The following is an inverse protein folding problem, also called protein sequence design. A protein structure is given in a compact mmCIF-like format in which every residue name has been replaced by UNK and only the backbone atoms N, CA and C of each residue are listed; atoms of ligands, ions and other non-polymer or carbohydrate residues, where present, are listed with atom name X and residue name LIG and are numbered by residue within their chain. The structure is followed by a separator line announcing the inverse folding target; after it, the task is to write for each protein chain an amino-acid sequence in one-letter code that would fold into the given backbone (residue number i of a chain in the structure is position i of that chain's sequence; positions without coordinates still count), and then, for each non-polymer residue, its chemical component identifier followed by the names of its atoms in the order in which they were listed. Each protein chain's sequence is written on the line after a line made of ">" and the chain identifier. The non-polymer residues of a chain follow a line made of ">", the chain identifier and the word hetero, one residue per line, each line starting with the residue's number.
data_IF_159066035766
#
_entry.id   IF_159066035766
#
_cell.length_a   1.000
_cell.length_b   1.000
_cell.length_c   1.000
_cell.angle_alpha   90.00
_cell.angle_beta   90.00
_cell.angle_gamma   90.00
#
_symmetry.space_group_name_H-M   'P 1'
#
loop_
_entity.id
_entity.type
_entity.pdbx_description
1 polymer ?
#
# COMPACT_ATOMS: atom_id res chain seq x y z
N UNK A 1 -14.71 14.74 -4.85
CA UNK A 1 -14.65 15.72 -5.74
C UNK A 1 -15.30 16.87 -5.77
N UNK A 2 -16.37 16.87 -5.71
CA UNK A 2 -17.24 18.14 -5.10
C UNK A 2 -17.33 19.16 -4.68
N UNK A 3 -16.71 19.05 -3.20
CA UNK A 3 -15.44 19.83 -2.57
C UNK A 3 -14.32 19.95 -3.10
N UNK A 4 -13.53 19.37 -4.24
CA UNK A 4 -12.15 19.81 -4.46
C UNK A 4 -12.45 21.46 -5.76
N UNK A 5 -11.60 22.65 -5.53
CA UNK A 5 -11.07 23.27 -6.64
C UNK A 5 -11.09 22.37 -7.80
N UNK A 6 -10.90 21.40 -8.21
CA UNK A 6 -10.22 20.83 -9.20
C UNK A 6 -11.55 20.65 -10.32
N UNK A 7 -10.89 21.46 -11.49
CA UNK A 7 -12.64 21.59 -12.20
C UNK A 7 -13.65 22.52 -11.73
N UNK A 8 -13.70 22.93 -10.61
CA UNK A 8 -14.87 23.73 -9.88
C UNK A 8 -15.93 22.48 -9.59
N UNK A 9 -14.87 21.36 -8.82
CA UNK A 9 -15.89 20.04 -8.30
C UNK A 9 -16.26 19.64 -9.49
N UNK A 10 -15.85 19.88 -10.85
CA UNK A 10 -16.63 18.57 -11.83
C UNK A 10 -15.97 17.94 -12.25
N UNK A 11 -14.51 17.82 -11.86
CA UNK A 11 -13.46 16.90 -12.57
C UNK A 11 -13.30 15.24 -11.92
N UNK A 12 -13.21 14.82 -12.79
CA UNK A 12 -12.92 13.49 -12.05
C UNK A 12 -11.57 12.78 -12.96
N UNK A 13 -10.47 13.23 -11.80
CA UNK A 13 -8.85 13.16 -11.43
C UNK A 13 -8.70 11.31 -12.23
N UNK A 14 -9.44 10.54 -11.47
CA UNK A 14 -9.49 9.23 -11.57
C UNK A 14 -9.47 8.22 -13.04
N UNK A 15 -10.48 9.44 -13.78
CA UNK A 15 -10.91 8.97 -15.50
C UNK A 15 -9.73 9.86 -16.04
N UNK A 16 -9.68 10.72 -16.05
CA UNK A 16 -8.41 11.50 -16.77
C UNK A 16 -7.25 10.75 -16.69
N UNK A 17 -6.59 10.17 -15.87
CA UNK A 17 -5.32 8.89 -15.56
C UNK A 17 -5.53 8.01 -16.27
N UNK A 18 -7.02 7.31 -15.71
CA UNK A 18 -7.06 5.87 -16.59
C UNK A 18 -7.09 6.07 -17.78
N UNK A 19 -7.72 7.27 -18.25
CA UNK A 19 -7.83 7.30 -19.93
C UNK A 19 -6.43 7.76 -20.76
N UNK A 20 -5.56 7.91 -20.06
CA UNK A 20 -4.25 8.71 -19.86
C UNK A 20 -3.35 7.51 -20.47
N UNK A 21 -3.70 6.48 -19.08
CA UNK A 21 -2.74 5.21 -19.17
C UNK A 21 -2.95 4.48 -20.52
N UNK A 22 -4.50 4.34 -20.46
CA UNK A 22 -4.63 4.01 -21.73
C UNK A 22 -4.20 3.88 -23.24
N UNK A 23 -4.14 5.41 -23.57
CA UNK A 23 -3.67 5.85 -24.33
C UNK A 23 -2.07 5.50 -24.70
N UNK A 24 -1.45 5.96 -23.43
CA UNK A 24 -0.21 5.49 -23.19
C UNK A 24 0.18 4.42 -23.18
N UNK A 25 -0.24 3.15 -23.46
CA UNK A 25 -0.01 1.54 -23.30
C UNK A 25 0.23 1.37 -21.75
N UNK A 26 0.24 2.34 -20.45
CA UNK A 26 0.75 1.93 -19.67
C UNK A 26 -0.39 1.42 -18.52
N UNK A 27 -0.06 0.68 -17.80
CA UNK A 27 -1.07 -0.47 -16.94
C UNK A 27 -1.46 0.57 -16.09
N UNK A 28 -3.15 1.00 -15.64
CA UNK A 28 -3.51 1.40 -14.50
C UNK A 28 -3.72 0.90 -13.10
N UNK A 29 -3.35 1.36 -12.08
CA UNK A 29 -3.06 1.29 -10.78
C UNK A 29 -4.00 2.24 -9.75
N UNK A 30 -4.40 1.94 -8.64
CA UNK A 30 -5.12 2.91 -8.11
C UNK A 30 -4.70 2.70 -6.67
N UNK A 31 -4.31 3.89 -5.83
CA UNK A 31 -3.81 4.00 -4.72
C UNK A 31 -5.76 4.16 -3.59
N UNK A 32 -5.58 3.35 -2.43
CA UNK A 32 -6.80 3.76 -2.09
C UNK A 32 -6.15 3.13 -0.29
N UNK A 33 -6.09 5.23 0.44
CA UNK A 33 -6.02 4.76 1.75
C UNK A 33 -6.83 4.19 2.82
N UNK A 34 -7.19 3.05 3.66
CA UNK A 34 -7.78 3.25 4.45
C UNK A 34 -7.92 4.03 5.55
N UNK A 35 -6.92 4.55 5.61
CA UNK A 35 -7.05 5.25 6.90
C UNK A 35 -7.58 7.44 6.11
N UNK A 36 -8.81 7.10 6.61
CA UNK A 36 -9.18 8.57 6.13
C UNK A 36 -9.61 9.51 7.53
N UNK A 37 -8.85 10.10 7.50
CA UNK A 37 -8.53 11.58 8.68
C UNK A 37 -10.06 12.48 8.77
N UNK A 38 -10.95 12.11 7.56
CA UNK A 38 -12.05 13.35 7.39
C UNK A 38 -13.03 12.59 7.53
N UNK A 39 -13.27 11.46 7.52
CA UNK A 39 -14.24 10.54 7.13
C UNK A 39 -15.25 10.24 8.73
N UNK A 40 -16.12 10.91 9.27
CA UNK A 40 -16.82 10.74 10.36
C UNK A 40 -16.98 9.29 10.60
N UNK A 41 -17.39 8.35 9.94
CA UNK A 41 -17.43 6.48 10.33
C UNK A 41 -16.11 6.43 10.49
N UNK A 42 -14.87 6.88 10.52
CA UNK A 42 -13.79 6.58 10.72
C UNK A 42 -14.00 6.01 12.49
N UNK A 43 -12.75 4.54 12.72
CA UNK A 43 -13.34 3.75 13.80
C UNK A 43 -14.46 3.40 14.45
N UNK A 44 -15.34 2.92 13.41
CA UNK A 44 -16.61 3.25 13.65
C UNK A 44 -16.76 1.53 13.22
N UNK A 45 -15.85 1.05 13.04
CA UNK A 45 -16.17 -0.78 13.15
C UNK A 45 -16.78 -0.80 11.38
N UNK A 46 -17.46 -1.84 11.27
CA UNK A 46 -18.40 -2.05 10.20
C UNK A 46 -18.89 -1.37 9.33
N UNK A 47 -19.63 0.22 9.92
CA UNK A 47 -20.00 0.85 9.33
C UNK A 47 -19.19 1.66 8.43
N UNK A 48 -17.97 1.95 9.15
CA UNK A 48 -16.36 2.56 7.77
C UNK A 48 -16.41 1.63 7.32
N UNK A 49 -16.45 0.21 7.14
CA UNK A 49 -15.93 -1.06 6.16
C UNK A 49 -17.18 -0.98 5.07
N UNK A 50 -17.81 -0.31 5.51
CA UNK A 50 -19.00 -0.82 4.50
C UNK A 50 -19.11 0.31 3.18
N UNK A 51 -18.78 1.62 4.38
CA UNK A 51 -18.28 3.15 3.25
C UNK A 51 -17.13 2.84 2.62
N UNK A 52 -15.65 2.18 2.99
CA UNK A 52 -14.61 1.56 2.53
C UNK A 52 -15.24 0.95 1.18
N UNK A 53 -15.60 -0.15 0.93
CA UNK A 53 -15.31 -1.09 0.50
C UNK A 53 -16.55 -0.43 -1.10
N UNK A 54 -17.46 0.56 -0.45
CA UNK A 54 -18.27 1.40 -1.48
C UNK A 54 -17.49 1.91 -2.07
N UNK A 55 -16.62 2.62 -1.70
CA UNK A 55 -15.20 3.52 -3.01
C UNK A 55 -14.57 2.65 -3.37
N UNK A 56 -14.30 1.53 -2.66
CA UNK A 56 -13.03 0.55 -3.64
C UNK A 56 -13.88 0.07 -4.86
N UNK A 57 -15.63 -0.36 -4.26
CA UNK A 57 -16.24 -0.96 -5.52
C UNK A 57 -16.56 0.28 -6.67
N UNK A 58 -16.73 1.30 -6.27
CA UNK A 58 -16.02 2.63 -7.51
C UNK A 58 -15.21 2.12 -8.42
N UNK A 59 -14.45 2.50 -7.13
CA UNK A 59 -12.51 2.46 -8.16
C UNK A 59 -12.67 1.16 -8.81
N UNK A 60 -13.05 0.05 -8.94
CA UNK A 60 -12.90 -1.05 -9.39
C UNK A 60 -13.28 -1.17 -10.32
N UNK A 61 -14.63 -0.76 -10.77
CA UNK A 61 -16.20 -0.56 -11.83
C UNK A 61 -15.71 0.19 -12.91
N UNK A 62 -15.33 1.31 -12.30
CA UNK A 62 -15.85 3.07 -12.85
C UNK A 62 -15.22 2.86 -13.86
N UNK A 63 -13.79 2.35 -13.82
CA UNK A 63 -12.47 2.79 -14.39
C UNK A 63 -11.80 2.15 -15.73
N UNK A 64 -12.19 0.73 -15.87
CA UNK A 64 -11.62 0.32 -16.94
C UNK A 64 -10.85 -0.95 -16.14
N UNK A 65 -10.14 -1.51 -16.17
CA UNK A 65 -9.46 -2.94 -16.25
C UNK A 65 -8.44 -2.25 -15.06
N UNK A 66 -7.88 -2.71 -13.64
CA UNK A 66 -7.43 -2.06 -12.73
C UNK A 66 -5.97 -3.18 -12.50
N UNK A 67 -5.16 -2.98 -13.23
CA UNK A 67 -3.79 -3.54 -12.83
C UNK A 67 -3.12 -3.80 -11.56
N UNK A 68 -3.46 -3.03 -10.10
CA UNK A 68 -2.94 -2.72 -9.18
C UNK A 68 -3.67 -1.85 -8.05
N UNK A 69 -3.72 -2.64 -7.04
CA UNK A 69 -4.77 -1.58 -5.87
C UNK A 69 -3.42 -1.72 -4.90
N UNK A 70 -3.30 -0.69 -4.70
CA UNK A 70 -2.72 -0.62 -3.02
C UNK A 70 -2.94 0.07 -2.27
N UNK A 71 -2.52 -0.46 -1.04
CA UNK A 71 -3.35 -0.06 -0.10
C UNK A 71 -1.93 0.45 0.87
N UNK A 72 -2.35 1.87 1.35
CA UNK A 72 -1.69 2.10 2.48
C UNK A 72 -1.54 1.44 4.05
N UNK A 73 -1.12 1.07 4.73
CA UNK A 73 -1.31 0.46 5.87
C UNK A 73 -1.05 1.01 7.48
N UNK A 74 -1.46 2.07 7.19
CA UNK A 74 -1.12 3.68 8.31
C UNK A 74 -2.40 3.60 8.52
N UNK A 75 -2.61 3.62 10.22
CA UNK A 75 -3.76 3.59 10.85
C UNK A 75 -3.25 4.27 12.22
N UNK A 76 -4.14 5.54 11.92
CA UNK A 76 -3.63 6.92 12.96
C UNK A 76 -5.08 7.07 13.23
N UNK A 77 -5.86 7.78 14.35
CA UNK A 77 -6.52 8.26 15.07
C UNK A 77 -7.23 8.71 13.78
N UNK A 78 -8.91 8.92 13.69
CA UNK A 78 -9.86 9.65 12.76
C UNK A 78 -10.38 10.71 13.66
N UNK A 79 -10.92 11.67 13.12
CA UNK A 79 -12.06 12.60 13.56
C UNK A 79 -12.50 12.49 15.28
N UNK A 80 -12.76 11.48 15.46
CA UNK A 80 -13.14 10.92 16.65
C UNK A 80 -12.41 10.30 17.52
N UNK A 81 -11.36 10.53 17.40
CA UNK A 81 -9.92 9.93 18.01
C UNK A 81 -10.25 8.37 18.61
N UNK A 82 -10.82 7.84 17.06
CA UNK A 82 -10.40 6.60 17.32
C UNK A 82 -9.74 5.99 16.38
N UNK A 83 -9.39 4.63 16.56
CA UNK A 83 -8.40 3.84 15.46
C UNK A 83 -9.47 2.83 14.60
N UNK A 84 -9.41 3.10 13.57
CA UNK A 84 -10.08 2.00 12.98
C UNK A 84 -9.66 0.53 12.83
N UNK A 85 -10.19 -0.72 12.63
CA UNK A 85 -9.83 -2.18 12.83
C UNK A 85 -10.29 -2.14 11.40
N UNK A 86 -9.22 -2.27 10.29
CA UNK A 86 -9.91 -2.93 8.76
C UNK A 86 -10.16 -4.42 8.80
N UNK A 87 -11.52 -4.50 7.70
CA UNK A 87 -11.54 -5.85 7.46
C UNK A 87 -10.88 -5.64 6.30
N UNK A 88 -9.53 -6.74 6.26
CA UNK A 88 -8.78 -6.40 4.94
C UNK A 88 -9.23 -7.88 4.49
N UNK A 89 -9.87 -9.09 5.19
CA UNK A 89 -10.18 -9.97 4.27
C UNK A 89 -11.37 -9.66 3.22
N UNK A 90 -12.53 -8.84 4.18
CA UNK A 90 -13.71 -8.12 2.84
C UNK A 90 -13.08 -7.09 1.58
N UNK A 91 -11.96 -6.74 1.81
CA UNK A 91 -11.39 -5.74 0.89
C UNK A 91 -11.16 -6.25 -0.47
N UNK A 92 -9.84 -7.84 0.01
CA UNK A 92 -9.67 -8.45 -0.72
C UNK A 92 -10.58 -8.99 -1.55
N UNK A 93 -11.94 -10.14 -1.16
CA UNK A 93 -12.59 -10.58 -1.68
C UNK A 93 -13.53 -9.71 -2.87
N UNK A 94 -13.38 -8.56 -2.09
CA UNK A 94 -14.40 -7.00 -3.04
C UNK A 94 -13.17 -6.83 -4.43
N UNK A 95 -12.01 -7.16 -4.14
CA UNK A 95 -11.07 -7.17 -5.08
C UNK A 95 -10.66 -8.17 -6.21
N UNK A 96 -11.11 -8.95 -5.55
CA UNK A 96 -10.97 -10.91 -6.04
C UNK A 96 -12.63 -10.83 -7.52
N UNK A 97 -13.07 -10.79 -6.82
CA UNK A 97 -14.58 -10.12 -7.26
C UNK A 97 -14.82 -9.31 -8.52
N UNK A 98 -14.24 -8.41 -7.97
CA UNK A 98 -14.59 -7.46 -9.42
C UNK A 98 -13.44 -7.34 -10.40
N UNK A 99 -11.67 -7.16 -10.14
CA UNK A 99 -10.84 -7.49 -10.75
C UNK A 99 -9.89 -8.50 -10.30
N UNK A 100 -10.22 -9.47 -10.55
CA UNK A 100 -9.82 -11.22 -10.21
C UNK A 100 -8.04 -10.82 -10.61
N UNK A 101 -7.64 -10.27 -12.06
CA UNK A 101 -6.55 -10.10 -12.09
C UNK A 101 -5.81 -9.01 -11.57
N UNK A 102 -6.59 -8.43 -10.80
CA UNK A 102 -5.61 -6.73 -9.95
C UNK A 102 -4.45 -7.83 -8.78
N UNK A 103 -3.24 -7.15 -9.32
CA UNK A 103 -2.10 -7.54 -7.83
C UNK A 103 -2.43 -6.96 -6.57
N UNK A 104 -2.40 -7.15 -5.28
CA UNK A 104 -3.24 -6.59 -3.91
C UNK A 104 -1.98 -6.60 -3.50
N UNK A 105 -1.56 -4.86 -3.73
CA UNK A 105 0.43 -4.59 -3.06
C UNK A 105 0.28 -3.78 -1.60
N UNK A 106 1.50 -4.11 -0.92
CA UNK A 106 1.69 -3.05 0.57
C UNK A 106 0.93 -4.30 1.76
N UNK A 107 -0.52 -4.04 1.90
CA UNK A 107 -1.00 -4.49 2.70
C UNK A 107 -1.98 -5.75 1.99
N UNK A 108 -1.37 -6.50 1.03
CA UNK A 108 -1.86 -7.74 0.31
C UNK A 108 -1.48 -8.78 0.44
N UNK A 109 -2.26 -9.46 -0.27
CA UNK A 109 -1.77 -11.39 -0.19
C UNK A 109 -0.72 -11.18 -1.57
N UNK A 110 -0.56 -10.54 -2.63
CA UNK A 110 0.42 -10.70 -3.49
C UNK A 110 2.18 -9.76 -3.90
N UNK A 111 1.54 -8.67 -2.90
CA UNK A 111 2.95 -8.30 -2.78
C UNK A 111 2.79 -7.87 -1.84
N UNK A 112 4.20 -7.81 -0.57
CA UNK A 112 4.62 -7.44 0.52
C UNK A 112 5.51 -6.59 0.62
N UNK A 113 5.09 -5.78 1.94
CA UNK A 113 6.26 -4.61 1.95
C UNK A 113 7.11 -4.93 2.67
N UNK A 114 8.80 -4.14 2.21
CA UNK A 114 10.21 -4.73 3.04
C UNK A 114 10.04 -4.22 4.59
N UNK A 115 8.94 -3.16 4.65
CA UNK A 115 8.62 -2.34 5.90
C UNK A 115 9.59 -0.97 6.01
N UNK A 116 10.15 -0.62 5.50
CA UNK A 116 10.13 0.85 5.44
C UNK A 116 9.81 1.67 4.18
N UNK A 117 10.77 2.77 4.43
CA UNK A 117 10.37 4.04 3.39
C UNK A 117 12.06 4.76 3.10
N UNK A 118 12.90 3.91 3.30
CA UNK A 118 14.11 4.52 3.59
C UNK A 118 14.46 4.13 1.65
N UNK A 119 14.01 2.55 1.73
CA UNK A 119 14.59 2.06 0.54
C UNK A 119 15.51 0.68 0.64
N UNK A 120 15.76 0.45 2.18
CA UNK A 120 16.73 -0.54 3.10
C UNK A 120 15.98 -1.77 2.85
N UNK A 121 16.71 -3.21 2.38
CA UNK A 121 16.15 -4.33 2.26
C UNK A 121 17.09 -4.91 3.28
N UNK A 122 16.46 -6.21 3.92
CA UNK A 122 17.13 -7.10 4.80
C UNK A 122 18.43 -7.80 3.40
N UNK A 123 19.27 -8.88 4.19
CA UNK A 123 20.26 -9.09 3.37
C UNK A 123 19.80 -10.05 2.51
N UNK A 124 18.48 -10.58 3.23
CA UNK A 124 17.92 -12.05 2.60
C UNK A 124 16.28 -11.79 2.38
N UNK A 125 16.27 -10.83 1.53
CA UNK A 125 15.27 -9.92 0.91
C UNK A 125 14.37 -11.08 -0.21
N UNK A 126 14.87 -12.37 -0.16
CA UNK A 126 13.89 -13.10 -1.15
C UNK A 126 12.45 -13.15 -1.19
N UNK A 127 11.72 -13.25 -2.81
CA UNK A 127 10.66 -13.57 -3.66
C UNK A 127 9.90 -14.75 -2.95
N UNK A 128 10.90 -15.78 -1.62
CA UNK A 128 10.20 -16.97 -1.45
C UNK A 128 10.16 -16.91 -0.15
N UNK A 129 9.30 -17.16 0.88
CA UNK A 129 9.32 -16.78 2.18
C UNK A 129 8.19 -18.03 2.98
N UNK A 130 8.09 -18.14 4.15
CA UNK A 130 7.39 -19.32 5.03
C UNK A 130 5.73 -18.50 4.42
N UNK A 131 5.19 -19.71 4.36
CA UNK A 131 3.62 -19.62 3.79
C UNK A 131 2.58 -18.96 5.51
N UNK A 132 3.42 -18.71 6.13
CA UNK A 132 1.95 -18.24 7.35
C UNK A 132 2.60 -16.70 7.64
N UNK A 133 3.61 -16.35 6.44
CA UNK A 133 3.77 -14.64 6.18
C UNK A 133 2.41 -14.17 5.45
N UNK A 134 2.09 -14.79 4.89
CA UNK A 134 0.47 -14.73 4.36
C UNK A 134 -0.89 -14.69 4.94
N UNK A 135 -0.27 -14.73 6.67
CA UNK A 135 -1.86 -14.81 7.30
C UNK A 135 -2.43 -13.75 7.44
N UNK A 136 -3.70 -13.59 7.18
CA UNK A 136 -4.35 -12.13 6.98
C UNK A 136 -4.45 -11.47 8.39
N UNK A 137 -4.65 -12.27 9.13
CA UNK A 137 -3.90 -11.36 10.70
C UNK A 137 -2.94 -10.37 10.61
N UNK A 138 -1.79 -11.37 10.18
CA UNK A 138 -0.10 -10.79 10.54
C UNK A 138 -0.13 -10.02 9.00
N UNK A 139 -0.77 -10.03 8.07
CA UNK A 139 -0.69 -8.78 7.50
C UNK A 139 -1.38 -7.77 7.70
N UNK A 140 -2.57 -7.86 8.49
CA UNK A 140 -3.16 -6.51 9.26
C UNK A 140 -2.85 -5.82 10.10
N UNK A 141 -1.67 -7.10 11.16
CA UNK A 141 -0.86 -6.38 12.37
C UNK A 141 0.40 -5.63 11.54
N UNK A 142 1.24 -6.40 10.87
CA UNK A 142 2.37 -5.78 10.07
C UNK A 142 2.19 -4.62 9.52
N UNK A 143 0.95 -4.42 8.79
CA UNK A 143 0.27 -3.30 7.98
C UNK A 143 0.18 -2.28 8.63
N UNK A 144 -0.79 -2.32 9.71
CA UNK A 144 -1.32 -0.70 10.83
C UNK A 144 0.16 -0.03 11.80
N UNK A 145 0.42 0.59 10.79
CA UNK A 145 1.66 1.15 11.88
C UNK A 145 1.19 2.88 12.12
N UNK A 146 1.75 3.07 13.16
CA UNK A 146 1.53 4.62 13.53
C UNK A 146 2.19 5.19 12.62
N UNK A 147 1.69 6.60 12.49
CA UNK A 147 1.94 7.72 11.63
C UNK A 147 3.02 8.28 12.94
N UNK A 148 4.11 8.07 12.39
CA UNK A 148 5.84 9.04 13.35
C UNK A 148 6.58 9.17 12.24
N UNK A 149 7.27 9.90 12.65
CA UNK A 149 8.99 10.22 11.47
C UNK A 149 9.86 9.23 12.09
N UNK A 150 9.68 8.52 13.22
CA UNK A 150 10.69 7.49 12.92
C UNK A 150 10.82 6.19 12.48
N UNK A 151 9.54 6.12 11.59
CA UNK A 151 9.12 5.26 10.67
C UNK A 151 9.67 5.32 9.13
N UNK A 152 9.37 6.60 8.81
CA UNK A 152 10.18 6.60 7.46
C UNK A 152 11.83 6.78 7.69
N UNK A 153 12.25 6.82 8.49
CA UNK A 153 13.71 6.70 8.74
C UNK A 153 14.47 5.40 9.34
N UNK A 154 13.41 4.62 9.23
CA UNK A 154 13.83 2.95 9.84
C UNK A 154 14.41 2.56 9.31
N UNK A 155 15.76 2.34 9.37
CA UNK A 155 17.21 1.46 8.60
C UNK A 155 16.60 -0.21 8.93
N UNK A 156 16.39 -0.84 8.41
CA UNK A 156 16.68 -2.68 8.63
C UNK A 156 17.85 -2.57 9.07
N UNK A 157 17.68 -3.63 10.73
CA UNK A 157 18.60 -4.00 11.30
C UNK A 157 19.08 -5.60 11.43
N UNK A 158 20.41 -5.84 11.64
CA UNK A 158 20.44 -7.40 11.99
C UNK A 158 19.33 -8.26 12.77
N UNK A 159 18.06 -7.44 13.48
CA UNK A 159 17.37 -7.94 14.95
C UNK A 159 15.95 -8.01 14.00
N UNK A 160 16.17 -7.37 12.83
CA UNK A 160 14.73 -7.52 11.69
C UNK A 160 14.40 -8.68 11.53
N UNK A 161 13.34 -9.11 11.55
CA UNK A 161 12.68 -10.67 11.44
C UNK A 161 13.21 -11.37 9.72
N UNK A 162 13.89 -12.11 10.33
CA UNK A 162 14.22 -13.18 8.97
C UNK A 162 13.09 -13.83 8.40
N UNK A 163 12.84 -13.51 7.27
CA UNK A 163 11.80 -14.10 6.07
C UNK A 163 12.39 -14.70 5.13
N UNK A 164 13.41 -14.95 4.56
CA UNK A 164 14.23 -15.62 3.75
C UNK A 164 15.15 -16.06 3.42
N UNK A 165 15.79 -16.05 4.44
CA UNK A 165 17.52 -16.68 4.77
C UNK A 165 17.58 -18.21 4.06
N UNK A 166 17.97 -18.64 3.68
CA UNK A 166 18.14 -20.39 3.70
C UNK A 166 18.15 -20.73 4.59
N UNK A 167 18.59 -20.78 5.82
CA UNK A 167 18.74 -21.03 7.27
C UNK A 167 17.07 -21.37 7.43
N UNK A 168 16.24 -20.26 7.61
CA UNK A 168 14.99 -20.35 7.52
C UNK A 168 14.57 -21.20 6.35
N UNK A 169 14.20 -20.94 5.89
CA UNK A 169 13.37 -21.67 4.40
C UNK A 169 13.67 -23.06 4.53
N UNK A 170 14.96 -23.38 4.92
CA UNK A 170 15.23 -25.34 5.23
C UNK A 170 13.99 -26.16 6.39
N UNK A 171 13.91 -25.17 7.14
CA UNK A 171 13.15 -25.62 8.42
C UNK A 171 11.84 -25.92 8.21
N UNK A 172 11.66 -24.42 7.43
CA UNK A 172 9.61 -24.34 6.77
C UNK A 172 8.93 -25.37 6.10
N UNK A 173 8.25 -25.71 6.69
CA UNK A 173 7.04 -26.88 5.62
C UNK A 173 6.61 -26.64 4.64
N UNK A 174 6.35 -25.16 4.28
CA UNK A 174 5.57 -24.77 3.32
C UNK A 174 6.08 -23.38 3.02
N UNK A 175 6.39 -22.83 1.44
CA UNK A 175 6.95 -21.97 1.60
C UNK A 175 6.05 -21.41 0.06
N UNK A 176 6.24 -19.92 -0.32
CA UNK A 176 5.54 -19.40 -1.37
C UNK A 176 6.45 -18.71 -2.03
N UNK A 177 5.44 -18.17 -2.88
CA UNK A 177 6.07 -16.90 -3.73
C UNK A 177 5.32 -15.43 -2.72
N UNK A 178 5.86 -14.76 -2.71
CA UNK A 178 5.38 -13.42 -1.92
C UNK A 178 6.36 -12.37 -2.32
N UNK A 179 6.58 -11.72 -3.29
CA UNK A 179 7.59 -10.79 -3.64
C UNK A 179 7.68 -9.66 -2.62
N UNK A 180 8.44 -8.90 -2.55
CA UNK A 180 8.61 -7.82 -1.53
C UNK A 180 8.77 -6.14 -2.63
N UNK A 181 8.22 -5.44 -2.19
CA UNK A 181 7.95 -4.00 -2.77
C UNK A 181 8.74 -3.16 -1.61
N UNK A 182 9.90 -2.30 -2.47
CA UNK A 182 10.84 -1.44 -2.12
C UNK A 182 10.15 -0.24 -2.22
N UNK A 183 9.75 0.68 -1.03
CA UNK A 183 9.23 2.03 -1.68
C UNK A 183 10.63 2.83 -0.96
N UNK A 184 10.74 4.01 -1.68
CA UNK A 184 11.58 5.31 -1.58
C UNK A 184 11.38 6.37 -2.27
N UNK A 185 11.79 7.63 -1.75
CA UNK A 185 11.52 8.56 -2.79
C UNK A 185 12.83 9.00 -2.86
N UNK A 186 12.92 10.05 -4.04
CA UNK A 186 14.55 10.30 -4.76
C UNK A 186 14.50 11.77 -3.82
N UNK A 187 13.58 12.09 -3.65
CA UNK A 187 13.95 13.43 -2.60
C UNK A 187 13.95 13.06 -1.03
N UNK A 188 13.35 14.43 -0.32
CA UNK A 188 13.53 14.33 1.13
C UNK A 188 11.75 13.81 1.68
N UNK A 189 11.15 13.98 1.00
CA UNK A 189 9.75 13.94 1.08
C UNK A 189 8.86 13.02 -0.08
N UNK A 190 7.54 12.79 -0.09
CA UNK A 190 6.74 12.07 -1.33
C UNK A 190 6.49 13.07 -2.25
N UNK A 191 6.38 14.16 -2.24
CA UNK A 191 5.78 15.33 -2.67
C UNK A 191 6.99 15.98 -3.19
N UNK A 192 6.83 16.68 -4.50
CA UNK A 192 7.92 17.74 -5.47
C UNK A 192 7.95 18.66 -4.82
N UNK A 193 8.90 19.10 -4.40
CA UNK A 193 9.32 20.68 -3.87
C UNK A 193 10.56 21.34 -4.79
N UNK A 194 10.50 22.57 -5.44
CA UNK A 194 11.24 22.83 -5.86
C UNK A 194 13.12 23.09 -5.60
N UNK A 195 12.68 23.71 -4.35
CA UNK A 195 13.99 23.72 -3.31
C UNK A 195 14.89 22.34 -3.23
N UNK A 196 13.97 21.48 -3.33
CA UNK A 196 14.38 19.55 -3.31
C UNK A 196 15.15 19.34 -4.45
N UNK A 197 14.95 20.21 -5.65
CA UNK A 197 15.86 19.68 -7.12
C UNK A 197 17.54 19.29 -6.75
N UNK A 198 17.98 20.08 -5.61
CA UNK A 198 19.58 19.81 -5.90
C UNK A 198 19.46 18.61 -4.41
N UNK A 199 18.51 18.16 -4.10
CA UNK A 199 18.43 17.28 -2.89
C UNK A 199 18.39 15.39 -3.77
N UNK A 200 18.45 15.63 -5.18
CA UNK A 200 17.83 14.12 -5.32
C UNK A 200 18.87 13.02 -5.08
N UNK A 201 18.33 12.12 -5.03
CA UNK A 201 19.83 11.08 -4.51
C UNK A 201 19.99 10.75 -5.19
N UNK A 202 21.46 10.00 -5.54
CA UNK A 202 21.99 9.54 -6.92
C UNK A 202 21.57 8.30 -6.95
N UNK A 203 21.99 7.57 -8.11
CA UNK A 203 21.50 6.25 -8.27
C UNK A 203 21.84 4.98 -7.88
N UNK A 204 23.20 5.07 -7.09
CA UNK A 204 23.72 4.23 -6.33
C UNK A 204 23.05 3.80 -4.90
N UNK A 205 22.78 4.93 -4.56
CA UNK A 205 22.10 4.95 -2.98
C UNK A 205 20.72 3.85 -3.45
N UNK A 206 19.92 4.50 -4.45
CA UNK A 206 18.56 3.89 -5.11
C UNK A 206 18.91 2.72 -5.42
N UNK A 207 19.95 1.96 -5.89
CA UNK A 207 20.14 0.76 -6.16
C UNK A 207 21.32 -0.16 -6.19
N UNK A 208 20.88 -0.52 -4.71
CA UNK A 208 22.07 -1.59 -4.02
C UNK A 208 21.73 -2.97 -3.59
#
# INVERSE_FOLDING_TARGET
>A
VARSPFRAGKGDVIREVADACRRGGIRFGIYLSPWDRNCALYGQGKAYDDYFVAQLTELLTQYGDIFCVWFDGACGEGPNGKKQRYDWPRYYETIRRLQPDACISVCGPDIRWCGNEAGDTREAEWNVVPRRTMDTEKIAEDSQQSDDDAFRQRTIRAQDRDLGSRELLATEPELIWYPAEVNTSIRPGWFYHEEEDTQVRPLDELIR
#
